data_IF_381980524633
#
_entry.id   IF_381980524633
#
_cell.length_a   1.000
_cell.length_b   1.000
_cell.length_c   1.000
_cell.angle_alpha   90.00
_cell.angle_beta   90.00
_cell.angle_gamma   90.00
#
_symmetry.space_group_name_H-M   'P 1'
#
loop_
_entity.id
_entity.type
_entity.pdbx_description
1 polymer ?
#
# COMPACT_ATOMS: atom_id res chain seq x y z
N UNK A 1 10.16 -11.39 12.77
CA UNK A 1 9.72 -10.44 12.34
C UNK A 1 10.38 -8.71 12.72
N UNK A 2 11.13 -8.47 11.59
CA UNK A 2 11.70 -7.07 11.58
C UNK A 2 11.16 -6.01 11.72
N UNK A 3 11.24 -5.39 12.70
CA UNK A 3 11.00 -3.68 12.59
C UNK A 3 11.86 -3.00 11.53
N UNK A 4 11.38 -2.34 11.11
CA UNK A 4 12.12 -1.42 10.00
C UNK A 4 13.15 -0.83 10.24
N UNK A 5 13.81 -1.40 9.58
CA UNK A 5 15.57 -0.95 9.53
C UNK A 5 15.74 0.42 9.18
N UNK A 6 16.91 1.11 10.22
CA UNK A 6 17.78 2.17 10.25
C UNK A 6 17.60 3.14 9.03
N UNK A 7 17.43 4.72 9.97
CA UNK A 7 17.95 5.88 9.40
C UNK A 7 18.02 6.36 8.19
N UNK A 8 18.82 5.68 7.46
CA UNK A 8 18.71 5.82 5.99
C UNK A 8 17.72 5.56 5.35
N UNK A 9 17.31 4.62 5.46
CA UNK A 9 16.20 4.22 4.07
C UNK A 9 15.15 4.51 4.26
N UNK A 10 14.93 5.46 5.58
CA UNK A 10 13.68 5.99 6.18
C UNK A 10 13.27 7.54 5.17
N UNK A 11 14.54 7.82 4.19
CA UNK A 11 14.00 9.27 3.56
C UNK A 11 13.78 8.86 2.43
N UNK A 12 14.33 7.72 1.80
CA UNK A 12 14.01 7.15 1.06
C UNK A 12 12.25 6.73 0.74
N UNK A 13 11.89 6.00 1.96
CA UNK A 13 10.81 5.51 2.03
C UNK A 13 9.61 6.28 2.25
N UNK A 14 10.13 7.23 2.57
CA UNK A 14 8.96 8.62 2.31
C UNK A 14 8.49 9.23 1.11
N UNK A 15 9.68 8.73 0.42
CA UNK A 15 9.44 8.76 -0.91
C UNK A 15 8.41 7.94 -1.90
N UNK A 16 8.34 6.66 -1.27
CA UNK A 16 7.55 6.00 -1.79
C UNK A 16 6.03 5.33 -1.32
N UNK A 17 6.05 5.28 0.27
CA UNK A 17 4.83 5.06 1.03
C UNK A 17 4.82 6.60 1.98
N UNK A 18 3.39 6.70 1.86
CA UNK A 18 2.51 7.59 2.51
C UNK A 18 2.33 7.45 4.06
N UNK A 19 2.45 8.61 4.93
CA UNK A 19 2.33 8.65 6.46
C UNK A 19 1.23 7.47 6.93
N UNK A 20 0.47 6.98 6.16
CA UNK A 20 -0.95 6.03 6.39
C UNK A 20 -0.92 4.53 5.76
N UNK A 21 0.37 3.98 5.67
CA UNK A 21 0.72 2.78 5.60
C UNK A 21 0.55 1.78 6.64
N UNK A 22 0.33 0.37 6.48
CA UNK A 22 -0.29 -0.52 7.36
C UNK A 22 0.88 -1.64 7.69
N UNK A 23 1.19 -2.14 8.65
CA UNK A 23 2.00 -2.85 9.10
C UNK A 23 3.60 -3.03 9.04
N UNK A 24 4.43 -4.43 8.32
CA UNK A 24 5.40 -4.46 8.92
C UNK A 24 6.14 -4.91 7.92
N UNK A 25 7.14 -4.61 7.00
CA UNK A 25 7.87 -5.10 5.61
C UNK A 25 8.65 -6.24 5.78
N UNK A 26 8.30 -7.54 5.51
CA UNK A 26 9.18 -8.38 5.40
C UNK A 26 10.37 -8.50 4.03
N UNK A 27 11.13 -9.18 3.62
CA UNK A 27 12.49 -9.10 2.87
C UNK A 27 11.58 -9.23 1.31
N UNK A 28 10.78 -10.10 0.92
CA UNK A 28 9.92 -9.78 -0.09
C UNK A 28 9.46 -8.14 -0.28
N UNK A 29 8.72 -7.88 0.55
CA UNK A 29 8.46 -6.35 0.76
C UNK A 29 9.62 -4.68 1.30
N UNK A 30 10.68 -5.14 1.42
CA UNK A 30 12.08 -4.25 1.47
C UNK A 30 12.27 -4.41 0.19
N UNK A 31 12.32 -5.97 -1.23
CA UNK A 31 12.70 -5.18 -2.54
C UNK A 31 11.63 -4.48 -2.97
N UNK A 32 10.27 -5.32 -2.69
CA UNK A 32 9.44 -4.59 -3.41
C UNK A 32 9.79 -2.50 -3.59
N UNK A 33 9.73 -2.25 -2.30
CA UNK A 33 9.98 -0.86 -1.73
C UNK A 33 11.17 -0.71 -2.70
N UNK A 34 12.29 -1.05 -2.51
CA UNK A 34 13.57 -0.91 -3.09
C UNK A 34 13.41 -0.51 -4.77
N UNK A 35 12.65 -1.23 -5.29
CA UNK A 35 11.97 -1.36 -6.86
C UNK A 35 11.17 -0.10 -6.79
N UNK A 36 10.47 0.18 -6.19
CA UNK A 36 9.55 1.46 -5.90
C UNK A 36 10.57 2.65 -6.25
N UNK A 37 11.51 2.52 -5.42
CA UNK A 37 12.57 3.87 -5.20
C UNK A 37 12.97 4.26 -6.38
N UNK A 38 13.66 2.62 -7.16
CA UNK A 38 15.04 2.90 -8.19
C UNK A 38 13.77 3.65 -9.37
N UNK A 39 12.25 3.04 -9.65
CA UNK A 39 11.87 3.66 -10.77
C UNK A 39 10.74 4.63 -10.50
N UNK A 40 10.83 5.48 -9.15
CA UNK A 40 10.14 6.65 -8.78
C UNK A 40 8.49 6.36 -8.22
N UNK A 41 8.03 5.34 -8.41
CA UNK A 41 6.55 4.61 -7.80
C UNK A 41 6.60 5.48 -6.28
N UNK A 42 5.10 5.05 -6.62
CA UNK A 42 4.28 5.51 -5.36
C UNK A 42 3.45 4.62 -4.85
N UNK A 43 3.34 4.37 -3.26
CA UNK A 43 2.00 3.20 -3.12
C UNK A 43 0.97 4.24 -2.46
N UNK A 44 -0.06 4.48 -3.62
CA UNK A 44 -1.07 5.45 -3.62
C UNK A 44 -1.96 4.98 -2.38
N UNK A 45 -1.97 3.67 -1.88
CA UNK A 45 -3.24 2.99 -0.57
C UNK A 45 -2.37 3.77 0.68
N UNK A 46 -1.60 4.22 0.53
CA UNK A 46 -0.63 4.71 1.92
C UNK A 46 -0.53 6.00 2.00
N UNK A 47 -0.71 6.69 1.21
CA UNK A 47 -1.15 8.33 1.46
C UNK A 47 -2.29 8.77 1.48
N UNK A 48 -3.55 8.04 2.07
CA UNK A 48 -4.58 8.58 2.13
C UNK A 48 -5.15 8.06 3.70
N UNK A 49 -6.27 8.80 4.55
CA UNK A 49 -6.47 8.44 6.24
C UNK A 49 -7.71 7.72 5.96
N UNK A 50 -7.57 6.40 5.89
CA UNK A 50 -8.51 5.52 5.69
C UNK A 50 -8.79 4.92 6.46
N UNK A 51 -10.11 4.17 6.81
CA UNK A 51 -10.18 3.36 7.86
C UNK A 51 -9.87 1.86 7.49
N UNK A 52 -9.69 1.19 8.73
CA UNK A 52 -8.92 -0.49 8.50
C UNK A 52 -9.72 -1.18 7.15
N UNK A 53 -10.81 -1.17 7.06
CA UNK A 53 -11.54 -1.50 6.16
C UNK A 53 -11.89 -1.24 4.53
N UNK A 54 -11.46 -0.04 4.37
CA UNK A 54 -10.89 0.42 3.09
C UNK A 54 -9.27 0.07 2.99
N UNK A 55 -8.47 -0.29 3.80
CA UNK A 55 -7.30 -0.08 3.09
C UNK A 55 -6.73 -1.25 2.85
N UNK A 56 -7.31 -2.13 3.99
CA UNK A 56 -6.47 -4.05 3.67
C UNK A 56 -7.24 -4.87 3.06
N UNK A 57 -6.70 -5.60 2.09
CA UNK A 57 -6.87 -6.24 1.34
C UNK A 57 -7.09 -7.98 1.34
N UNK A 58 -6.69 -8.23 2.21
CA UNK A 58 -6.11 -9.57 2.74
C UNK A 58 -6.48 -9.88 4.19
N UNK A 59 -7.84 -11.09 4.37
CA UNK A 59 -7.64 -11.43 5.72
C UNK A 59 -6.75 -12.97 5.75
N UNK A 60 -5.37 -12.68 7.16
CA UNK A 60 -4.52 -13.90 6.93
C UNK A 60 -5.76 -15.15 7.63
N UNK A 61 -5.83 -16.00 7.41
CA UNK A 61 -7.09 -17.44 7.21
C UNK A 61 -6.79 -17.84 8.93
N UNK A 62 -5.48 -18.35 9.05
CA UNK A 62 -5.35 -18.74 10.56
C UNK A 62 -5.43 -17.21 11.60
N UNK A 63 -4.54 -16.62 11.40
CA UNK A 63 -4.55 -15.04 12.42
C UNK A 63 -5.60 -14.26 12.72
N UNK A 64 -6.57 -14.33 11.43
CA UNK A 64 -7.62 -13.24 11.06
C UNK A 64 -7.31 -11.77 11.39
N UNK A 65 -5.67 -11.62 10.91
CA UNK A 65 -5.38 -10.37 10.83
C UNK A 65 -5.86 -10.00 9.74
N UNK A 66 -5.89 -8.33 9.48
CA UNK A 66 -6.17 -7.65 7.78
C UNK A 66 -4.39 -7.36 7.70
N UNK A 67 -4.14 -7.66 6.72
CA UNK A 67 -2.94 -7.16 5.40
C UNK A 67 -2.96 -6.47 4.30
N UNK A 68 -2.31 -5.57 3.94
CA UNK A 68 -2.39 -4.61 2.90
C UNK A 68 -1.51 -5.27 1.86
N UNK A 69 -2.13 -6.43 0.94
CA UNK A 69 -0.70 -7.27 0.00
C UNK A 69 -1.10 -6.63 -1.83
N UNK A 70 -2.16 -5.79 -2.11
CA UNK A 70 -2.36 -5.32 -3.10
C UNK A 70 -2.29 -4.03 -3.39
N UNK A 71 -1.49 -3.47 -4.02
CA UNK A 71 -0.93 -1.85 -4.35
C UNK A 71 -0.95 -1.46 -5.70
N UNK A 72 -1.92 -0.30 -5.20
CA UNK A 72 -1.81 0.71 -6.35
C UNK A 72 -0.43 1.32 -6.41
N UNK A 73 0.37 1.24 -7.78
CA UNK A 73 1.17 1.70 -8.23
C UNK A 73 1.53 3.19 -9.24
N UNK A 74 1.67 4.25 -8.82
CA UNK A 74 1.92 5.59 -9.82
C UNK A 74 3.19 5.98 -9.87
N UNK A 75 3.68 7.12 -11.31
CA UNK A 75 4.41 7.00 -10.82
C UNK A 75 4.35 8.50 -9.92
N UNK A 76 5.91 9.18 -9.24
CA UNK A 76 5.88 10.32 -8.66
C UNK A 76 5.35 11.43 -9.08
N UNK A 77 5.67 11.95 -10.95
CA UNK A 77 4.72 13.08 -11.03
C UNK A 77 3.34 12.96 -11.24
N UNK A 78 2.88 12.08 -11.21
CA UNK A 78 1.64 11.95 -11.23
C UNK A 78 0.30 11.56 -10.00
N UNK A 79 1.30 11.66 -9.01
CA UNK A 79 0.96 11.81 -7.54
C UNK A 79 -0.44 12.60 -7.61
N UNK A 80 -0.49 13.76 -7.78
CA UNK A 80 -1.60 15.06 -7.43
C UNK A 80 -2.86 14.25 -8.49
N UNK A 81 -2.76 13.91 -9.73
CA UNK A 81 -3.90 13.15 -10.40
C UNK A 81 -4.78 12.08 -9.31
N UNK A 82 -3.82 11.07 -8.74
CA UNK A 82 -4.30 10.26 -7.75
C UNK A 82 -5.91 11.30 -5.83
N UNK A 83 -6.71 10.50 -6.81
CA UNK A 83 -7.64 11.16 -5.38
C UNK A 83 -7.99 10.41 -4.66
N UNK A 84 -8.30 9.10 -4.37
CA UNK A 84 -8.16 8.30 -3.18
C UNK A 84 -7.54 7.11 -3.69
N UNK A 85 -7.24 5.53 -2.99
CA UNK A 85 -7.06 4.61 -3.59
C UNK A 85 -7.80 3.53 -2.43
N UNK A 86 -8.66 2.84 -2.22
CA UNK A 86 -9.39 2.10 -1.31
C UNK A 86 -9.53 1.44 -1.73
N UNK A 87 -10.04 -0.28 -0.38
CA UNK A 87 -10.05 -1.44 -0.81
C UNK A 87 -11.56 -1.43 -0.70
N UNK A 88 -12.32 -2.09 -1.77
CA UNK A 88 -14.02 -2.44 -1.49
C UNK A 88 -14.31 -3.52 -1.09
N UNK A 89 -15.13 -3.19 0.70
CA UNK A 89 -15.58 -4.06 1.23
C UNK A 89 -16.68 -5.13 0.94
N UNK A 90 -17.27 -4.92 -0.12
CA UNK A 90 -18.59 -6.07 -0.31
C UNK A 90 -18.59 -5.85 -1.80
N UNK A 91 -17.05 -5.78 -2.90
CA UNK A 91 -17.56 -6.30 -3.95
C UNK A 91 -17.46 -8.19 -3.52
N UNK A 92 -18.79 -8.56 -3.89
CA UNK A 92 -18.70 -9.76 -3.87
C UNK A 92 -18.14 -10.75 -4.95
N UNK A 93 -16.85 -11.31 -4.49
CA UNK A 93 -15.70 -11.58 -5.57
C UNK A 93 -16.20 -13.20 -4.64
N UNK A 94 -15.14 -13.96 -5.82
CA UNK A 94 -14.91 -15.45 -5.63
C UNK A 94 -13.42 -15.55 -4.90
N UNK A 95 -12.66 -14.64 -4.29
CA UNK A 95 -11.64 -14.43 -3.93
C UNK A 95 -11.99 -13.65 -2.57
N UNK A 96 -10.53 -14.21 -1.82
CA UNK A 96 -10.12 -14.43 -0.66
C UNK A 96 -9.76 -12.77 -0.36
N UNK A 97 -9.25 -11.35 -1.66
CA UNK A 97 -9.01 -10.64 -1.28
C UNK A 97 -10.26 -9.49 -1.86
N UNK A 98 -10.06 -8.68 -1.46
CA UNK A 98 -10.55 -7.19 -1.83
C UNK A 98 -10.20 -6.62 -2.50
N UNK A 99 -11.08 -5.85 -3.67
CA UNK A 99 -10.49 -4.97 -4.83
C UNK A 99 -10.19 -4.01 -4.57
N UNK A 100 -9.41 -3.70 -5.02
CA UNK A 100 -9.20 -1.88 -4.78
C UNK A 100 -9.32 -1.04 -6.42
N UNK A 101 -10.38 -0.05 -6.12
CA UNK A 101 -10.43 0.99 -6.74
C UNK A 101 -9.25 2.42 -6.29
N UNK A 102 -8.72 2.64 -7.60
CA UNK A 102 -8.17 3.83 -7.85
C UNK A 102 -8.99 5.59 -7.96
N UNK A 103 -9.42 6.58 -7.66
CA UNK A 103 -10.06 7.44 -8.57
C UNK A 103 -8.74 8.33 -8.89
N UNK A 104 -8.68 9.04 -10.22
CA UNK A 104 -7.77 9.67 -10.74
C UNK A 104 -8.79 10.72 -11.54
N UNK A 105 -7.98 12.10 -12.23
CA UNK A 105 -8.05 13.55 -12.25
C UNK A 105 -7.51 13.16 -13.85
N UNK A 106 -8.67 13.00 -14.62
CA UNK A 106 -7.41 12.58 -15.80
C UNK A 106 -7.70 14.44 -16.57
#
# INVERSE_FOLDING_TARGET
>A
MSKLPLVTEDAAWQEVLGPHGLGSCNDNGLLFLRTCVKHRLLLTNTFFRLPMREKATWMHPRSRRWQLLDYVLVRRRDRQDVLVTKAIHDAGGWTDTRLVLSTMIL
#
